data_IF_759600544242
#
_entry.id   IF_759600544242
#
_cell.length_a   1.000
_cell.length_b   1.000
_cell.length_c   1.000
_cell.angle_alpha   90.00
_cell.angle_beta   90.00
_cell.angle_gamma   90.00
#
_symmetry.space_group_name_H-M   'P 1'
#
loop_
_entity.id
_entity.type
_entity.pdbx_description
1 polymer ?
#
# COMPACT_ATOMS: atom_id res chain seq x y z
N UNK A 1 -0.32 8.11 -12.84
CA UNK A 1 -0.62 8.46 -11.00
C UNK A 1 1.33 8.63 -10.76
N UNK A 2 1.42 9.27 -9.79
CA UNK A 2 2.74 9.58 -9.33
C UNK A 2 2.24 9.37 -8.05
N UNK A 3 3.29 8.49 -7.01
CA UNK A 3 3.44 8.52 -5.86
C UNK A 3 4.18 9.60 -5.05
N UNK A 4 3.69 10.10 -3.92
CA UNK A 4 4.29 11.43 -3.33
C UNK A 4 5.27 10.98 -1.93
N UNK A 5 4.92 9.37 -1.62
CA UNK A 5 5.50 8.89 -0.31
C UNK A 5 5.34 7.37 -0.17
N UNK A 6 5.73 7.08 1.02
CA UNK A 6 5.31 6.20 1.68
C UNK A 6 6.11 5.84 2.98
N UNK A 7 5.01 5.34 3.59
CA UNK A 7 5.49 5.06 5.04
C UNK A 7 4.63 3.45 5.44
N UNK A 8 5.79 2.93 6.30
CA UNK A 8 5.38 1.42 7.22
C UNK A 8 4.21 1.64 8.14
N UNK A 9 3.25 1.27 7.70
CA UNK A 9 2.16 1.20 9.53
C UNK A 9 2.32 -0.47 9.80
N UNK A 10 2.46 0.04 11.38
CA UNK A 10 2.26 -1.82 12.20
C UNK A 10 0.81 -1.58 12.79
N UNK A 11 -0.26 -2.29 11.92
CA UNK A 11 -1.33 -2.57 12.70
C UNK A 11 -1.33 -3.43 14.62
N UNK A 12 -2.73 -3.20 14.71
CA UNK A 12 -2.53 -3.78 16.18
C UNK A 12 -2.56 -5.44 16.27
N UNK A 13 -2.38 -5.83 15.41
CA UNK A 13 -2.40 -7.16 14.74
C UNK A 13 -0.77 -7.80 14.66
N UNK A 14 0.23 -6.78 14.28
CA UNK A 14 1.61 -6.82 14.33
C UNK A 14 1.98 -7.07 12.64
N UNK A 15 1.35 -7.20 12.07
CA UNK A 15 1.31 -7.28 10.25
C UNK A 15 1.68 -5.93 10.25
N UNK A 16 2.65 -5.90 9.07
CA UNK A 16 3.60 -4.79 8.30
C UNK A 16 2.48 -4.29 7.20
N UNK A 17 1.44 -3.11 6.94
CA UNK A 17 1.36 -2.32 5.91
C UNK A 17 2.25 -1.09 5.45
N UNK A 18 2.28 -1.68 4.40
CA UNK A 18 2.76 -0.36 3.31
C UNK A 18 2.13 0.37 2.71
N UNK A 19 1.88 1.93 3.24
CA UNK A 19 1.26 2.76 2.69
C UNK A 19 1.34 3.39 1.69
N UNK A 20 0.74 3.94 0.05
CA UNK A 20 1.43 4.67 -0.59
C UNK A 20 0.63 5.74 -0.54
N UNK A 21 1.35 6.95 -0.60
CA UNK A 21 1.03 8.68 -0.49
C UNK A 21 0.21 8.59 -1.65
N UNK A 22 -0.76 9.17 -2.28
CA UNK A 22 -1.24 9.90 -3.57
C UNK A 22 -1.47 11.24 -3.54
N UNK A 23 -1.79 12.09 -4.79
CA UNK A 23 -1.44 13.39 -3.99
C UNK A 23 -3.02 14.55 -3.46
N UNK A 24 -4.03 13.37 -3.79
CA UNK A 24 -5.18 13.92 -3.10
C UNK A 24 -5.92 12.42 -3.19
N UNK A 25 -7.33 12.56 -2.80
CA UNK A 25 -8.31 11.83 -2.62
C UNK A 25 -8.56 10.95 -3.55
N UNK A 26 -8.93 11.45 -4.81
CA UNK A 26 -9.16 10.90 -6.26
C UNK A 26 -8.24 10.19 -6.77
N UNK A 27 -6.49 10.59 -7.11
CA UNK A 27 -5.71 9.86 -7.51
C UNK A 27 -5.52 8.77 -5.97
N UNK A 28 -5.44 8.88 -4.91
CA UNK A 28 -5.64 8.04 -3.82
C UNK A 28 -6.99 6.39 -4.59
N UNK A 29 -8.07 7.09 -4.81
CA UNK A 29 -8.78 6.07 -5.03
C UNK A 29 -8.32 5.29 -6.42
N UNK A 30 -7.95 6.09 -6.98
CA UNK A 30 -7.23 5.25 -8.36
C UNK A 30 -6.11 4.26 -8.00
N UNK A 31 -5.08 4.88 -7.38
CA UNK A 31 -4.05 3.89 -6.75
C UNK A 31 -4.48 2.72 -6.07
N UNK A 32 -5.34 3.14 -5.45
CA UNK A 32 -5.66 2.00 -4.28
C UNK A 32 -6.46 0.66 -4.88
N UNK A 33 -7.20 1.07 -6.46
CA UNK A 33 -7.65 -0.26 -7.60
C UNK A 33 -6.88 -0.86 -8.41
N UNK A 34 -6.04 0.26 -8.68
CA UNK A 34 -4.84 0.05 -9.51
C UNK A 34 -4.09 -1.00 -8.33
N UNK A 35 -4.01 -0.68 -7.05
CA UNK A 35 -2.79 -1.69 -6.26
C UNK A 35 -3.72 -2.71 -5.90
N UNK A 36 -5.47 -2.62 -6.20
CA UNK A 36 -5.98 -4.03 -5.62
C UNK A 36 -5.94 -5.18 -7.12
N UNK A 37 -5.87 -4.60 -8.52
CA UNK A 37 -6.37 -5.07 -9.61
C UNK A 37 -5.07 -5.52 -10.21
N UNK A 38 -3.97 -4.37 -10.22
CA UNK A 38 -3.10 -4.84 -11.47
C UNK A 38 -1.89 -4.82 -11.00
N UNK A 39 -1.59 -4.10 -9.73
CA UNK A 39 -0.68 -4.38 -9.29
C UNK A 39 0.54 -5.54 -8.84
N UNK A 40 0.31 -6.50 -9.43
CA UNK A 40 1.03 -8.11 -9.47
C UNK A 40 2.33 -8.04 -9.38
N UNK A 41 2.78 -8.00 -10.18
CA UNK A 41 4.38 -7.37 -10.10
C UNK A 41 4.67 -6.47 -9.13
N UNK A 42 4.22 -5.42 -8.75
CA UNK A 42 4.77 -5.20 -7.62
C UNK A 42 4.72 -5.59 -6.39
N UNK A 43 4.05 -6.12 -6.18
CA UNK A 43 3.45 -7.05 -4.67
C UNK A 43 4.91 -8.19 -5.17
N UNK A 44 4.90 -8.81 -6.08
CA UNK A 44 5.58 -9.51 -5.83
C UNK A 44 7.30 -9.09 -5.42
N UNK A 45 7.53 -7.88 -6.21
CA UNK A 45 8.75 -7.21 -6.17
C UNK A 45 8.87 -6.96 -4.58
N UNK A 46 7.80 -6.42 -4.00
CA UNK A 46 7.26 -6.56 -2.35
C UNK A 46 7.62 -7.53 -1.62
N UNK A 47 7.00 -8.60 -2.42
CA UNK A 47 7.18 -10.44 -1.17
C UNK A 47 8.68 -10.77 -1.66
N UNK A 48 9.23 -10.16 -2.57
CA UNK A 48 11.01 -10.54 -2.76
C UNK A 48 11.72 -9.61 -1.91
N UNK A 49 11.84 -8.62 -2.17
CA UNK A 49 12.54 -7.69 -1.33
C UNK A 49 12.38 -7.41 0.43
N UNK A 50 10.96 -7.10 0.93
CA UNK A 50 10.56 -6.87 1.67
C UNK A 50 9.96 -7.88 2.49
N UNK A 51 9.79 -8.73 2.70
CA UNK A 51 8.88 -10.17 3.45
C UNK A 51 7.85 -9.51 4.42
N UNK A 52 8.84 -8.55 5.00
CA UNK A 52 7.97 -8.07 6.30
C UNK A 52 6.93 -7.13 6.09
N UNK A 53 6.51 -6.86 5.35
CA UNK A 53 5.44 -6.40 4.32
C UNK A 53 4.26 -7.29 3.95
N UNK A 54 3.13 -7.48 4.68
CA UNK A 54 2.10 -8.30 4.94
C UNK A 54 1.38 -7.66 3.72
N UNK A 55 0.48 -6.38 3.96
CA UNK A 55 -0.11 -5.28 3.38
C UNK A 55 0.08 -4.88 2.81
N UNK A 56 -0.57 -3.72 1.75
CA UNK A 56 -0.42 -2.59 1.13
C UNK A 56 -1.66 -2.13 1.24
N UNK A 57 -1.89 -0.35 1.44
CA UNK A 57 -2.97 0.52 0.99
C UNK A 57 -2.49 1.71 0.71
N UNK A 58 -3.63 2.49 -0.12
CA UNK A 58 -3.41 3.72 -0.21
C UNK A 58 -4.23 4.94 0.09
N UNK A 59 -3.40 5.77 0.45
CA UNK A 59 -3.57 7.54 1.45
C UNK A 59 -3.17 8.63 0.70
N UNK A 60 -3.26 9.48 1.42
CA UNK A 60 -2.95 10.93 0.55
C UNK A 60 -2.93 11.83 2.03
N UNK A 61 -2.27 13.22 1.57
CA UNK A 61 -2.16 14.42 3.10
C UNK A 61 -3.00 15.34 2.60
N UNK A 62 -4.25 15.66 3.67
CA UNK A 62 -5.16 16.23 3.27
C UNK A 62 -4.51 17.95 3.04
N UNK A 63 -5.15 19.27 3.16
CA UNK A 63 -4.90 20.52 3.58
C UNK A 63 -4.37 20.63 4.40
N UNK A 64 -4.69 19.95 5.96
CA UNK A 64 -4.18 20.16 7.12
C UNK A 64 -2.81 19.37 7.16
N UNK A 65 -2.26 18.66 6.21
CA UNK A 65 -0.59 17.70 6.53
C UNK A 65 -1.07 16.81 6.91
N UNK A 66 -2.51 16.64 7.43
CA UNK A 66 -2.97 15.18 8.01
C UNK A 66 -3.00 14.00 6.49
N UNK A 67 -2.66 12.83 7.35
CA UNK A 67 -2.11 11.64 6.71
C UNK A 67 -3.67 10.70 6.44
N UNK A 68 -4.71 10.62 5.41
CA UNK A 68 -5.51 10.02 5.56
C UNK A 68 -5.43 8.43 4.57
N UNK A 69 -6.04 7.76 4.90
CA UNK A 69 -5.51 6.10 3.94
C UNK A 69 -6.56 5.31 4.58
N UNK A 70 -7.28 4.55 3.02
CA UNK A 70 -8.13 3.54 3.43
C UNK A 70 -7.87 2.56 4.20
N UNK A 71 -8.61 2.04 5.34
CA UNK A 71 -8.26 0.68 6.30
C UNK A 71 -8.79 -0.63 5.56
N UNK A 72 -9.00 0.02 4.61
CA UNK A 72 -9.04 -1.62 3.47
C UNK A 72 -7.80 -2.12 3.35
N UNK A 73 -7.03 -3.20 3.33
CA UNK A 73 -5.75 -3.31 3.24
C UNK A 73 -5.95 -4.63 2.10
N UNK A 74 -4.88 -4.40 1.16
CA UNK A 74 -4.78 -5.22 -0.20
C UNK A 74 -3.61 -6.63 0.44
N UNK A 75 -3.86 -7.51 0.41
CA UNK A 75 -2.41 -9.00 0.83
C UNK A 75 -1.71 -8.48 0.00
N UNK A 76 -0.20 -8.51 0.50
CA UNK A 76 0.62 -9.16 -0.27
C UNK A 76 0.80 -10.73 -0.43
N UNK A 77 0.95 -11.45 -1.95
CA UNK A 77 1.39 -12.64 -1.75
C UNK A 77 2.91 -13.49 -1.26
N UNK A 78 2.39 -13.83 -0.28
CA UNK A 78 3.44 -14.88 0.68
C UNK A 78 5.00 -14.82 -0.45
N UNK A 79 5.74 -14.36 0.02
CA UNK A 79 6.95 -15.37 -0.83
C UNK A 79 7.18 -16.56 -1.23
N UNK A 80 6.63 -17.38 -0.27
CA UNK A 80 6.83 -18.78 -0.67
C UNK A 80 5.65 -19.42 -1.02
N UNK A 81 4.18 -18.41 -1.45
CA UNK A 81 3.17 -18.84 -2.45
C UNK A 81 3.79 -18.79 -4.31
N UNK A 82 4.91 -18.05 -4.07
CA UNK A 82 5.22 -17.54 -5.69
C UNK A 82 5.94 -18.84 -6.03
N UNK A 83 6.37 -19.74 -5.34
CA UNK A 83 7.52 -20.91 -5.66
C UNK A 83 6.41 -22.14 -5.99
#
# INVERSE_FOLDING_TARGET
MRVKGTFIYTLKTGENALILLAENKSEQEKLYHYLAVDAYRFKKEIAEEEPRIELISAGYRNEKGEILWSEEYIPVPKWYDLN
#
